data_IF_289581587340
#
_entry.id   IF_289581587340
#
_cell.length_a   1.000
_cell.length_b   1.000
_cell.length_c   1.000
_cell.angle_alpha   90.00
_cell.angle_beta   90.00
_cell.angle_gamma   90.00
#
_symmetry.space_group_name_H-M   'P 1'
#
loop_
_entity.id
_entity.type
_entity.pdbx_description
1 polymer ?
#
# COMPACT_ATOMS: atom_id res chain seq x y z
N UNK A 1 28.40 36.60 -6.26
CA UNK A 1 28.74 36.08 -5.39
C UNK A 1 27.33 35.46 -5.22
N UNK A 2 26.30 35.32 -4.66
CA UNK A 2 25.28 34.54 -4.22
C UNK A 2 24.81 34.01 -4.87
N UNK A 3 24.37 34.59 -6.20
CA UNK A 3 23.63 33.59 -6.74
C UNK A 3 24.71 32.55 -7.92
N UNK A 4 26.03 32.94 -7.73
CA UNK A 4 27.03 32.18 -8.76
C UNK A 4 27.60 30.44 -7.66
N UNK A 5 27.58 30.73 -6.15
CA UNK A 5 27.41 29.87 -4.98
C UNK A 5 26.48 28.89 -5.32
N UNK A 6 24.93 29.46 -5.53
CA UNK A 6 23.93 28.94 -5.71
C UNK A 6 23.59 27.82 -6.97
N UNK A 7 24.38 28.50 -8.00
CA UNK A 7 24.42 27.52 -9.13
C UNK A 7 25.70 26.57 -8.72
N UNK A 8 26.76 26.41 -8.26
CA UNK A 8 27.54 25.88 -8.06
C UNK A 8 26.51 24.60 -6.78
N UNK A 9 26.21 24.84 -5.79
CA UNK A 9 25.80 24.12 -4.93
C UNK A 9 24.58 23.36 -5.54
N UNK A 10 23.63 24.38 -6.81
CA UNK A 10 22.82 23.20 -7.30
C UNK A 10 23.64 22.05 -8.41
N UNK A 11 24.63 22.14 -8.72
CA UNK A 11 25.33 21.19 -9.66
C UNK A 11 25.60 19.95 -8.78
N UNK A 12 25.37 20.28 -7.54
CA UNK A 12 26.41 18.95 -6.69
C UNK A 12 25.25 18.26 -6.09
N UNK A 13 24.31 18.90 -5.44
CA UNK A 13 22.98 18.67 -4.69
C UNK A 13 21.62 18.51 -5.66
N UNK A 14 21.21 17.67 -5.90
CA UNK A 14 19.78 17.55 -6.47
C UNK A 14 18.65 18.25 -5.90
N UNK A 15 19.03 17.90 -4.47
CA UNK A 15 17.91 19.06 -3.47
C UNK A 15 17.68 20.29 -3.96
N UNK A 16 18.89 21.20 -3.55
CA UNK A 16 19.16 22.63 -4.24
C UNK A 16 18.86 23.02 -5.50
N UNK A 17 19.37 21.88 -6.83
CA UNK A 17 18.52 22.41 -7.77
C UNK A 17 17.30 22.45 -7.96
N UNK A 18 16.34 21.11 -7.12
CA UNK A 18 15.25 21.55 -7.24
C UNK A 18 14.46 22.47 -6.99
N UNK A 19 15.37 23.08 -5.65
CA UNK A 19 14.90 24.03 -4.53
C UNK A 19 15.31 25.48 -5.38
N UNK A 20 16.16 25.58 -6.67
CA UNK A 20 16.67 26.94 -7.19
C UNK A 20 15.23 26.59 -8.56
N UNK A 21 15.16 25.92 -8.93
CA UNK A 21 14.30 25.89 -9.83
C UNK A 21 13.10 26.06 -10.02
N UNK A 22 12.16 25.84 -8.59
CA UNK A 22 11.12 25.81 -7.96
C UNK A 22 10.86 25.96 -6.45
N UNK A 23 11.27 26.96 -5.91
CA UNK A 23 11.16 27.22 -4.52
C UNK A 23 10.01 27.48 -3.73
N UNK A 24 9.14 27.39 -4.53
CA UNK A 24 7.46 27.80 -4.16
C UNK A 24 6.88 25.99 -3.68
N UNK A 25 7.87 25.09 -4.49
CA UNK A 25 7.25 23.94 -4.20
C UNK A 25 7.95 22.84 -3.53
N UNK A 26 9.34 22.98 -3.45
CA UNK A 26 10.89 22.48 -3.10
C UNK A 26 10.43 23.50 -1.44
N UNK A 27 10.01 23.27 -0.77
CA UNK A 27 10.12 24.06 0.22
C UNK A 27 10.87 23.20 1.41
N UNK A 28 11.19 24.10 2.61
CA UNK A 28 12.21 23.06 3.48
C UNK A 28 11.41 22.04 4.49
N UNK A 29 9.72 22.61 4.70
CA UNK A 29 9.05 21.69 5.70
C UNK A 29 8.42 20.67 4.68
N UNK A 30 8.75 20.58 3.36
CA UNK A 30 7.99 19.04 2.83
C UNK A 30 9.72 18.37 2.81
N UNK A 31 9.65 17.23 3.83
CA UNK A 31 11.06 16.52 4.18
C UNK A 31 10.78 15.38 2.97
N UNK A 32 9.36 14.90 3.21
CA UNK A 32 9.64 13.96 1.99
C UNK A 32 10.10 14.09 0.67
N UNK A 33 10.02 15.20 -0.25
CA UNK A 33 10.52 15.63 -1.28
C UNK A 33 12.05 16.08 -1.14
N UNK A 34 12.95 16.46 0.09
CA UNK A 34 13.97 15.85 0.19
C UNK A 34 14.50 14.80 0.50
N UNK A 35 14.25 14.04 1.28
CA UNK A 35 13.97 12.79 0.94
C UNK A 35 14.26 11.82 -0.34
N UNK A 36 13.08 12.31 -0.94
CA UNK A 36 13.02 11.87 -2.22
C UNK A 36 14.37 12.30 -3.45
N UNK A 37 14.28 13.45 -3.76
CA UNK A 37 15.62 14.04 -3.98
C UNK A 37 17.37 13.03 -3.55
N UNK A 38 17.31 13.09 -1.95
CA UNK A 38 18.60 12.27 -2.02
C UNK A 38 18.62 11.16 -1.98
N UNK A 39 17.46 10.43 -1.77
CA UNK A 39 17.27 8.64 -2.47
C UNK A 39 17.96 8.69 -4.16
N UNK A 40 16.69 9.58 -5.36
CA UNK A 40 17.32 9.54 -6.29
C UNK A 40 18.83 9.96 -6.54
N UNK A 41 19.47 11.30 -5.78
CA UNK A 41 20.68 11.38 -6.26
C UNK A 41 21.63 10.19 -5.42
N UNK A 42 21.20 9.32 -4.21
CA UNK A 42 22.43 8.45 -3.52
C UNK A 42 22.40 7.24 -4.54
N UNK A 43 20.73 6.94 -5.06
CA UNK A 43 21.09 5.90 -5.94
C UNK A 43 21.48 5.82 -7.26
N UNK A 44 22.18 6.38 -7.64
CA UNK A 44 23.00 6.79 -8.82
C UNK A 44 24.53 7.11 -8.74
N UNK A 45 24.91 7.04 -7.29
CA UNK A 45 26.44 6.90 -6.85
C UNK A 45 26.73 5.57 -7.07
N UNK A 46 27.92 5.77 -7.49
CA UNK A 46 28.56 4.46 -7.26
C UNK A 46 28.46 3.19 -5.99
N UNK A 47 28.21 4.00 -4.99
CA UNK A 47 28.52 2.95 -3.50
C UNK A 47 26.92 2.85 -3.74
N UNK A 48 26.00 2.93 -4.57
CA UNK A 48 24.51 2.00 -4.40
C UNK A 48 24.91 0.56 -4.92
N UNK A 49 24.41 -0.24 -4.60
CA UNK A 49 24.36 -1.19 -4.46
C UNK A 49 23.23 -2.24 -5.39
N UNK A 50 22.09 -1.20 -5.47
CA UNK A 50 21.03 -1.92 -5.76
C UNK A 50 20.89 -1.77 -7.59
N UNK A 51 20.42 -2.32 -8.66
CA UNK A 51 20.28 -2.27 -9.34
C UNK A 51 18.76 -1.54 -9.74
N UNK A 52 17.68 -1.39 -9.31
CA UNK A 52 16.64 -1.13 -9.25
C UNK A 52 15.86 0.14 -8.09
N UNK A 53 15.28 1.13 -8.23
CA UNK A 53 14.71 1.66 -7.35
C UNK A 53 13.74 1.76 -7.48
N UNK A 54 12.83 1.53 -6.88
CA UNK A 54 10.81 1.62 -6.84
C UNK A 54 10.30 2.64 -5.63
N UNK A 55 9.47 3.68 -5.90
CA UNK A 55 9.18 4.80 -5.50
C UNK A 55 7.74 5.19 -5.54
N UNK A 56 7.12 4.44 -4.48
CA UNK A 56 5.48 4.27 -4.25
C UNK A 56 5.15 6.10 -4.12
N UNK A 57 4.39 6.58 -4.00
CA UNK A 57 4.24 8.25 -3.89
C UNK A 57 2.45 8.37 -4.53
N UNK A 58 1.46 9.40 -3.64
CA UNK A 58 0.49 9.63 -3.94
C UNK A 58 0.34 10.23 -5.19
N UNK A 59 -0.71 10.10 -5.93
CA UNK A 59 -1.15 11.39 -6.36
C UNK A 59 -0.55 12.70 -6.39
N UNK A 60 0.00 13.86 -7.52
CA UNK A 60 0.35 14.97 -6.82
C UNK A 60 1.23 15.55 -5.87
N UNK A 61 2.07 14.53 -5.52
CA UNK A 61 3.24 14.99 -4.31
C UNK A 61 4.56 15.32 -5.06
N UNK A 62 4.10 14.86 -6.86
CA UNK A 62 5.78 15.54 -7.02
C UNK A 62 6.42 14.97 -7.67
N UNK A 63 5.79 13.49 -7.78
CA UNK A 63 6.65 12.33 -8.62
C UNK A 63 7.41 12.36 -9.57
N UNK A 64 6.47 12.91 -11.28
CA UNK A 64 6.99 13.20 -12.43
C UNK A 64 7.40 14.50 -12.73
N UNK A 65 7.04 15.50 -11.56
CA UNK A 65 8.13 16.92 -11.55
C UNK A 65 9.86 16.87 -11.01
N UNK A 66 9.81 15.68 -10.00
CA UNK A 66 11.04 15.51 -9.81
C UNK A 66 11.84 14.69 -10.52
N UNK A 67 11.25 13.78 -10.90
CA UNK A 67 11.48 12.66 -11.94
C UNK A 67 12.35 13.64 -12.96
N UNK A 68 11.24 14.66 -13.85
CA UNK A 68 11.95 15.31 -14.32
C UNK A 68 13.30 16.26 -14.36
N UNK A 69 12.94 17.13 -13.03
CA UNK A 69 14.25 17.42 -12.54
C UNK A 69 15.57 16.89 -12.37
N UNK A 70 14.93 15.58 -11.83
CA UNK A 70 16.51 14.29 -11.91
C UNK A 70 17.48 14.16 -12.94
N UNK A 71 16.32 13.69 -14.24
CA UNK A 71 17.03 13.38 -15.86
C UNK A 71 17.59 14.86 -16.37
N UNK A 72 16.90 16.22 -15.95
CA UNK A 72 17.98 17.53 -16.54
C UNK A 72 19.06 17.92 -15.80
N UNK A 73 19.00 17.09 -13.88
CA UNK A 73 19.92 17.23 -13.70
C UNK A 73 21.54 16.65 -13.87
N UNK A 74 20.97 14.98 -14.13
CA UNK A 74 22.02 14.55 -14.50
C UNK A 74 22.65 14.40 -16.09
N UNK A 75 21.83 14.72 -16.93
CA UNK A 75 22.51 15.08 -18.38
C UNK A 75 23.27 16.76 -17.89
N UNK A 76 23.00 17.57 -16.79
CA UNK A 76 23.71 18.78 -16.70
C UNK A 76 24.99 18.30 -16.49
N UNK A 77 24.82 17.39 -15.38
CA UNK A 77 26.44 16.85 -14.61
C UNK A 77 27.34 15.81 -15.89
N UNK A 78 26.58 14.82 -16.49
CA UNK A 78 27.41 13.96 -17.62
C UNK A 78 26.09 14.21 -19.21
N UNK A 79 26.88 14.14 -19.55
CA UNK A 79 26.28 14.29 -21.16
C UNK A 79 26.28 13.58 -22.06
N UNK A 80 27.04 11.96 -21.22
CA UNK A 80 27.45 10.66 -21.76
C UNK A 80 26.18 10.20 -21.53
N UNK A 81 25.20 10.44 -20.53
CA UNK A 81 24.04 9.85 -20.25
C UNK A 81 23.17 9.56 -21.14
N UNK A 82 22.57 8.41 -21.04
CA UNK A 82 21.49 7.72 -22.20
C UNK A 82 20.00 7.40 -21.02
N UNK A 83 19.23 8.57 -21.28
CA UNK A 83 18.11 8.51 -20.50
C UNK A 83 16.70 7.50 -21.39
N UNK A 84 16.10 6.61 -20.87
CA UNK A 84 14.77 6.24 -21.20
C UNK A 84 14.08 6.49 -20.77
N UNK A 85 12.78 6.79 -21.02
CA UNK A 85 11.74 6.85 -20.07
C UNK A 85 10.25 6.48 -20.78
N UNK A 86 10.09 5.61 -20.04
CA UNK A 86 8.64 4.70 -20.55
C UNK A 86 7.36 5.59 -19.52
N UNK A 87 6.26 5.62 -19.77
CA UNK A 87 4.76 6.02 -19.22
C UNK A 87 3.74 5.34 -20.29
N UNK A 88 2.61 4.46 -19.42
CA UNK A 88 1.33 4.12 -19.96
C UNK A 88 0.91 4.38 -21.56
N UNK A 89 1.02 5.47 -21.88
CA UNK A 89 0.73 6.26 -23.25
C UNK A 89 1.91 6.88 -23.69
N UNK A 90 2.12 7.16 -25.43
CA UNK A 90 3.39 7.82 -25.90
C UNK A 90 2.78 9.41 -25.74
N UNK A 91 1.48 10.07 -25.66
CA UNK A 91 1.21 11.66 -25.23
C UNK A 91 1.98 12.29 -23.61
N UNK A 92 1.77 11.03 -22.75
CA UNK A 92 2.52 11.07 -21.37
C UNK A 92 3.58 11.06 -21.53
N UNK A 93 4.81 10.08 -22.10
CA UNK A 93 6.01 10.06 -21.97
C UNK A 93 6.72 11.30 -23.24
N UNK A 94 6.05 11.34 -24.11
CA UNK A 94 6.14 12.84 -24.57
C UNK A 94 6.21 14.13 -24.38
N UNK A 95 5.07 14.27 -23.50
CA UNK A 95 5.22 15.60 -22.69
C UNK A 95 6.01 15.66 -21.12
N UNK A 96 6.62 14.33 -21.33
CA UNK A 96 7.86 14.26 -20.10
C UNK A 96 8.97 15.23 -21.02
N UNK A 97 8.91 14.09 -21.84
CA UNK A 97 10.25 14.72 -22.64
C UNK A 97 10.33 15.99 -23.21
N UNK A 98 9.43 16.88 -23.63
CA UNK A 98 9.37 17.44 -24.10
C UNK A 98 9.40 19.11 -22.78
N UNK A 99 9.15 18.48 -21.47
CA UNK A 99 9.47 19.53 -20.15
C UNK A 99 10.88 19.30 -20.28
N UNK A 100 11.47 18.46 -19.88
CA UNK A 100 13.18 18.33 -19.85
C UNK A 100 13.87 19.25 -21.01
N UNK A 101 13.25 18.66 -22.16
CA UNK A 101 14.24 19.65 -23.09
C UNK A 101 13.78 20.94 -23.04
N UNK A 102 12.22 20.87 -22.71
CA UNK A 102 12.71 22.81 -22.83
C UNK A 102 13.06 23.57 -21.80
N UNK A 103 13.24 23.01 -20.54
CA UNK A 103 13.77 23.58 -19.47
C UNK A 103 15.63 23.80 -19.87
N UNK A 104 16.19 22.55 -20.58
CA UNK A 104 17.89 23.05 -21.40
C UNK A 104 17.72 23.86 -22.28
N UNK A 105 16.60 24.36 -22.66
CA UNK A 105 16.37 25.21 -24.33
C UNK A 105 16.04 26.48 -23.17
N UNK A 106 15.84 27.07 -21.85
CA UNK A 106 15.18 27.89 -21.63
C UNK A 106 15.79 29.14 -21.75
N UNK A 107 15.56 30.22 -22.98
CA UNK A 107 16.51 31.59 -22.87
C UNK A 107 15.99 32.54 -21.83
N UNK A 108 17.08 32.92 -20.95
CA UNK A 108 17.33 33.76 -20.04
C UNK A 108 16.50 34.73 -20.15
N UNK A 109 15.01 34.84 -19.61
CA UNK A 109 14.42 36.85 -20.08
C UNK A 109 14.44 38.10 -19.09
N UNK A 110 14.48 36.66 -17.52
CA UNK A 110 14.95 37.68 -16.23
C UNK A 110 15.86 37.80 -15.50
N UNK A 111 16.90 38.39 -15.25
CA UNK A 111 18.21 38.45 -15.38
C UNK A 111 18.27 37.83 -13.37
N UNK A 112 16.94 38.52 -12.92
CA UNK A 112 17.57 37.83 -11.35
C UNK A 112 17.11 36.26 -11.30
N UNK A 113 16.65 35.62 -12.66
CA UNK A 113 15.98 34.21 -12.67
C UNK A 113 17.11 33.91 -13.05
N UNK A 114 17.52 32.33 -11.97
CA UNK A 114 18.76 31.41 -12.48
C UNK A 114 17.80 30.69 -13.41
N UNK A 115 18.25 30.18 -14.76
CA UNK A 115 17.98 29.41 -15.74
C UNK A 115 18.60 28.06 -15.80
N UNK A 116 18.36 26.93 -16.52
CA UNK A 116 19.32 25.93 -16.51
C UNK A 116 20.55 26.00 -17.00
N UNK A 117 21.07 27.17 -18.09
CA UNK A 117 22.35 27.46 -18.69
C UNK A 117 23.21 28.18 -18.13
N UNK A 118 22.16 28.84 -16.62
CA UNK A 118 23.40 29.62 -15.47
C UNK A 118 24.29 28.72 -14.65
N UNK A 119 23.22 27.21 -14.19
CA UNK A 119 23.50 25.96 -13.92
C UNK A 119 24.56 25.08 -14.41
N UNK A 120 24.27 24.92 -15.63
CA UNK A 120 25.12 23.75 -16.13
C UNK A 120 25.24 24.76 -17.93
N UNK A 121 26.56 25.69 -17.65
CA UNK A 121 26.68 26.51 -19.06
C UNK A 121 27.75 25.82 -20.12
N UNK A 122 26.67 25.66 -21.50
CA UNK A 122 27.45 24.53 -22.54
C UNK A 122 26.52 23.22 -22.24
N UNK A 123 26.19 23.16 -21.90
CA UNK A 123 24.80 21.98 -21.87
C UNK A 123 23.91 22.25 -22.92
N UNK A 124 23.73 21.88 -23.88
CA UNK A 124 22.54 22.33 -25.11
C UNK A 124 22.10 21.42 -26.23
N UNK A 125 20.70 21.55 -26.24
CA UNK A 125 19.89 20.75 -27.41
C UNK A 125 20.85 20.13 -28.87
N UNK A 126 21.36 19.88 -28.99
CA UNK A 126 22.44 19.41 -30.56
C UNK A 126 21.21 20.23 -31.58
N UNK A 127 21.53 20.91 -32.40
CA UNK A 127 20.58 21.97 -33.48
C UNK A 127 20.16 20.43 -34.77
N UNK A 128 18.67 20.47 -34.76
CA UNK A 128 18.47 19.25 -35.88
C UNK A 128 17.70 18.13 -34.99
N UNK A 129 17.98 18.01 -34.15
CA UNK A 129 17.74 16.68 -33.13
C UNK A 129 17.29 16.93 -31.95
N UNK A 130 16.01 18.03 -32.12
CA UNK A 130 15.47 18.10 -30.90
C UNK A 130 13.47 18.09 -31.16
N UNK A 131 14.03 16.53 -31.49
CA UNK A 131 11.95 15.96 -31.74
C UNK A 131 11.53 16.11 -30.28
N UNK A 132 10.80 15.68 -30.66
CA UNK A 132 9.69 15.60 -28.87
C UNK A 132 9.85 14.31 -28.23
N UNK A 133 10.23 13.45 -28.76
CA UNK A 133 10.00 12.05 -28.29
C UNK A 133 11.49 11.27 -28.22
N UNK A 134 12.76 11.96 -28.71
CA UNK A 134 13.91 11.57 -28.86
C UNK A 134 14.75 12.70 -29.37
N UNK A 135 15.76 13.02 -28.50
CA UNK A 135 16.84 14.17 -28.94
C UNK A 135 18.05 14.15 -28.36
N UNK A 136 19.30 14.38 -28.91
CA UNK A 136 20.44 14.55 -27.80
C UNK A 136 21.16 15.94 -27.67
N UNK A 137 21.80 15.82 -26.67
CA UNK A 137 23.02 17.09 -26.56
C UNK A 137 24.10 17.30 -27.53
N UNK A 138 24.55 18.45 -27.15
CA UNK A 138 25.73 18.91 -28.44
C UNK A 138 26.66 17.82 -28.22
N UNK A 139 27.39 17.25 -27.06
CA UNK A 139 28.09 16.54 -26.84
C UNK A 139 27.90 15.30 -26.84
N UNK A 140 26.34 14.67 -26.67
CA UNK A 140 26.00 13.62 -26.54
C UNK A 140 25.57 13.11 -27.75
N UNK A 141 25.14 11.98 -27.57
CA UNK A 141 24.79 10.85 -28.81
C UNK A 141 23.51 10.15 -27.94
N UNK A 142 21.88 10.27 -28.70
CA UNK A 142 21.08 9.41 -28.24
C UNK A 142 20.38 9.17 -26.86
N UNK A 143 20.67 10.52 -26.28
CA UNK A 143 20.77 11.26 -24.87
C UNK A 143 19.48 10.97 -24.22
N UNK A 144 18.14 11.17 -25.08
CA UNK A 144 17.12 10.78 -24.76
C UNK A 144 16.18 10.17 -25.68
N UNK A 145 15.47 9.53 -25.03
CA UNK A 145 14.06 8.56 -25.81
C UNK A 145 12.88 8.50 -24.72
N UNK A 146 11.80 9.10 -25.18
CA UNK A 146 10.54 9.12 -24.88
C UNK A 146 9.65 7.52 -25.43
N UNK A 147 9.10 6.97 -24.47
CA UNK A 147 8.49 5.46 -25.46
C UNK A 147 7.47 4.99 -24.40
N UNK A 148 6.51 4.00 -24.62
CA UNK A 148 5.46 3.99 -24.19
C UNK A 148 5.08 1.98 -24.46
N UNK A 149 4.23 1.04 -24.05
CA UNK A 149 4.24 0.03 -24.02
C UNK A 149 3.67 -0.70 -25.43
N UNK A 150 3.19 0.61 -26.30
CA UNK A 150 2.70 0.59 -27.88
C UNK A 150 3.60 1.03 -28.62
N UNK A 151 4.97 1.92 -27.92
CA UNK A 151 5.82 2.62 -28.70
C UNK A 151 7.21 1.57 -29.29
N UNK A 152 8.11 2.22 -29.75
CA UNK A 152 9.07 1.18 -30.37
C UNK A 152 10.25 1.92 -29.85
N UNK A 153 11.33 0.79 -29.17
CA UNK A 153 12.33 1.51 -28.47
C UNK A 153 13.81 0.83 -29.07
N UNK A 154 13.75 0.24 -30.49
CA UNK A 154 14.77 -0.47 -30.97
C UNK A 154 15.58 0.45 -31.74
N UNK A 155 16.96 -0.28 -31.33
CA UNK A 155 18.50 0.81 -31.52
C UNK A 155 18.64 2.05 -30.61
N UNK A 156 17.74 1.59 -29.47
CA UNK A 156 18.10 2.99 -28.00
C UNK A 156 19.10 2.40 -27.41
N UNK A 157 20.11 2.50 -26.11
CA UNK A 157 20.82 1.83 -25.03
C UNK A 157 20.01 3.08 -24.53
N UNK A 158 19.95 2.61 -22.89
CA UNK A 158 19.80 3.40 -21.96
C UNK A 158 20.97 3.02 -20.97
N UNK A 159 21.82 3.63 -20.49
CA UNK A 159 22.13 4.10 -18.67
C UNK A 159 21.51 4.46 -17.58
N UNK A 160 20.24 5.24 -17.41
CA UNK A 160 18.96 5.06 -16.69
C UNK A 160 17.85 5.19 -17.94
N UNK A 161 16.97 3.97 -16.92
CA UNK A 161 15.75 3.80 -17.25
C UNK A 161 14.61 4.16 -16.62
N UNK A 162 13.68 4.99 -17.04
CA UNK A 162 12.65 5.27 -15.80
C UNK A 162 11.59 5.00 -16.53
N UNK A 163 10.71 4.49 -15.51
CA UNK A 163 9.15 4.29 -15.99
C UNK A 163 8.58 4.80 -14.95
N UNK A 164 7.68 5.87 -15.36
CA UNK A 164 6.61 6.90 -14.97
C UNK A 164 4.78 6.59 -15.22
N UNK A 165 4.32 6.03 -13.85
CA UNK A 165 2.80 5.29 -13.95
C UNK A 165 2.92 5.23 -15.28
N UNK A 166 2.87 3.56 -15.11
CA UNK A 166 2.29 2.95 -16.52
C UNK A 166 0.31 2.24 -16.15
N UNK A 167 -0.09 2.41 -14.76
CA UNK A 167 -2.02 2.51 -15.08
C UNK A 167 -2.33 3.40 -14.64
N UNK A 168 -3.34 3.84 -15.48
CA UNK A 168 -4.18 4.57 -15.22
C UNK A 168 -5.48 5.21 -14.79
N UNK A 169 -5.87 3.69 -14.63
CA UNK A 169 -7.24 3.61 -13.63
C UNK A 169 -7.56 2.21 -13.06
N UNK A 170 -8.55 1.86 -12.11
CA UNK A 170 -8.44 0.75 -11.66
C UNK A 170 -9.36 -0.57 -12.68
N UNK A 171 -9.53 -0.41 -13.67
CA UNK A 171 -10.16 -0.78 -14.60
C UNK A 171 -9.21 -1.27 -14.86
N UNK A 172 -8.24 -0.65 -15.75
CA UNK A 172 -6.62 -1.59 -16.05
C UNK A 172 -6.10 -1.85 -14.90
N UNK A 173 -5.72 -1.72 -13.75
CA UNK A 173 -5.16 -2.16 -12.84
C UNK A 173 -5.60 -3.86 -12.49
N UNK A 174 -7.24 -4.07 -12.62
CA UNK A 174 -8.01 -5.39 -12.42
C UNK A 174 -8.07 -6.18 -13.39
N UNK A 175 -7.19 -6.04 -14.58
CA UNK A 175 -7.24 -6.70 -16.39
C UNK A 175 -5.76 -7.24 -15.88
N UNK A 176 -5.90 -8.97 -16.02
CA UNK A 176 -4.53 -9.91 -15.80
C UNK A 176 -3.88 -9.42 -16.62
N UNK A 177 -4.91 -9.20 -18.11
CA UNK A 177 -3.68 -9.00 -18.93
C UNK A 177 -2.79 -7.91 -19.77
N UNK A 178 -3.59 -6.91 -19.18
CA UNK A 178 -2.93 -5.45 -19.43
C UNK A 178 -1.93 -5.64 -18.26
N UNK A 179 -1.84 -6.33 -16.82
CA UNK A 179 -0.85 -6.57 -16.31
C UNK A 179 0.32 -7.46 -16.93
N UNK A 180 -0.09 -8.11 -17.15
CA UNK A 180 0.55 -9.22 -18.23
C UNK A 180 1.50 -8.42 -19.33
N UNK A 181 0.74 -7.76 -20.28
CA UNK A 181 1.43 -7.17 -21.46
C UNK A 181 2.35 -6.04 -20.88
N UNK A 182 2.22 -4.99 -20.02
CA UNK A 182 2.94 -4.52 -18.90
C UNK A 182 4.06 -4.93 -18.81
N UNK A 183 4.53 -6.30 -18.38
CA UNK A 183 5.21 -6.96 -17.69
C UNK A 183 5.92 -7.20 -18.78
N UNK A 184 5.57 -8.01 -19.91
CA UNK A 184 6.09 -8.62 -20.36
C UNK A 184 6.91 -7.09 -22.11
N UNK A 185 6.57 -5.78 -21.80
CA UNK A 185 6.92 -5.05 -21.94
C UNK A 185 8.44 -4.58 -21.73
N UNK A 186 8.13 -4.62 -20.44
CA UNK A 186 9.23 -4.20 -19.62
C UNK A 186 10.43 -5.58 -19.18
N UNK A 187 10.05 -6.22 -19.66
CA UNK A 187 11.07 -7.74 -19.73
C UNK A 187 11.49 -7.92 -20.93
N UNK A 188 10.97 -8.10 -21.69
CA UNK A 188 11.81 -7.64 -23.76
C UNK A 188 11.83 -7.05 -23.90
N UNK A 189 11.25 -5.94 -23.85
CA UNK A 189 11.57 -4.67 -24.18
C UNK A 189 12.79 -3.72 -23.70
N UNK A 190 12.45 -3.44 -22.96
CA UNK A 190 12.98 -2.40 -22.08
C UNK A 190 13.98 -2.88 -20.89
N UNK A 191 14.15 -4.53 -20.42
CA UNK A 191 15.32 -4.62 -20.04
C UNK A 191 16.49 -5.13 -21.19
N UNK A 192 16.05 -5.43 -22.28
CA UNK A 192 16.91 -5.62 -23.33
C UNK A 192 17.93 -4.51 -24.08
N UNK A 193 17.30 -3.27 -23.50
CA UNK A 193 17.51 -1.52 -23.84
C UNK A 193 18.91 -1.05 -22.89
N UNK A 194 18.62 -2.25 -21.84
CA UNK A 194 19.51 -1.15 -20.31
C UNK A 194 21.20 -2.08 -20.76
N UNK A 195 22.09 -0.62 -20.56
CA UNK A 195 23.49 -1.08 -20.96
C UNK A 195 24.13 -1.51 -19.79
N UNK A 196 24.92 -1.83 -19.78
CA UNK A 196 26.10 -2.84 -18.84
C UNK A 196 26.30 -1.81 -17.19
N UNK A 197 25.85 -2.15 -16.38
CA UNK A 197 25.40 -1.08 -15.09
C UNK A 197 24.74 0.01 -15.01
N UNK A 198 23.66 -0.11 -16.01
CA UNK A 198 22.39 0.80 -16.34
C UNK A 198 21.85 0.48 -15.04
N UNK A 199 20.75 1.72 -14.43
CA UNK A 199 20.16 2.28 -13.33
C UNK A 199 18.59 1.76 -14.21
N UNK A 200 17.77 1.35 -12.99
CA UNK A 200 16.47 1.51 -13.25
C UNK A 200 15.38 2.14 -11.89
N UNK A 201 14.94 3.07 -12.47
CA UNK A 201 13.89 3.56 -11.55
C UNK A 201 12.83 3.69 -12.06
N UNK A 202 11.65 3.27 -11.09
CA UNK A 202 10.27 2.60 -10.97
C UNK A 202 9.45 3.42 -10.22
N UNK A 203 8.60 4.92 -10.75
CA UNK A 203 7.90 5.65 -9.89
C UNK A 203 6.39 5.61 -10.24
N UNK A 204 6.01 4.75 -9.47
CA UNK A 204 4.31 4.88 -9.35
C UNK A 204 3.37 5.07 -8.07
N UNK A 205 2.47 5.04 -8.84
CA UNK A 205 1.26 5.00 -7.65
C UNK A 205 0.98 3.79 -7.57
N UNK A 206 0.51 2.88 -6.71
CA UNK A 206 0.57 1.48 -6.47
C UNK A 206 -1.18 1.70 -6.72
N UNK A 207 -1.57 -0.04 -7.58
CA UNK A 207 -2.88 0.28 -7.88
C UNK A 207 -3.21 -1.47 -7.42
N UNK A 208 -2.17 -2.45 -7.74
CA UNK A 208 -2.13 -3.75 -7.54
C UNK A 208 -1.57 -4.41 -7.17
N UNK A 209 -1.30 -5.85 -6.58
CA UNK A 209 -0.22 -5.99 -5.89
C UNK A 209 0.45 -6.64 -7.13
N UNK A 210 0.28 -7.31 -8.63
CA UNK A 210 0.90 -7.57 -9.15
C UNK A 210 1.13 -6.65 -10.47
N UNK A 211 1.48 -5.47 -9.62
CA UNK A 211 1.26 -4.00 -11.12
C UNK A 211 3.05 -4.14 -10.54
N UNK A 212 3.82 -3.54 -12.15
CA UNK A 212 4.82 -3.48 -12.28
C UNK A 212 5.82 -3.41 -10.94
N UNK A 213 5.39 -2.56 -10.16
CA UNK A 213 6.55 -2.52 -9.36
C UNK A 213 6.43 -3.40 -7.90
N UNK A 214 4.94 -3.99 -7.81
CA UNK A 214 4.70 -5.42 -6.73
C UNK A 214 5.43 -6.56 -7.36
N UNK A 215 5.74 -6.64 -8.88
CA UNK A 215 6.17 -7.80 -9.46
C UNK A 215 8.02 -7.75 -9.42
N UNK A 216 8.21 -6.43 -9.86
CA UNK A 216 9.87 -6.36 -9.38
C UNK A 216 10.39 -6.49 -8.30
N UNK A 217 9.15 -5.93 -6.88
CA UNK A 217 9.74 -5.65 -5.73
C UNK A 217 10.19 -7.28 -5.51
N UNK A 218 9.09 -8.42 -5.92
CA UNK A 218 8.98 -10.22 -5.88
C UNK A 218 10.19 -10.63 -6.36
N UNK A 219 10.49 -10.54 -7.57
CA UNK A 219 11.29 -10.66 -8.48
C UNK A 219 12.69 -10.71 -8.33
N UNK A 220 13.24 -9.43 -7.73
CA UNK A 220 14.89 -8.76 -7.82
C UNK A 220 15.03 -8.63 -6.69
N UNK A 221 13.84 -8.72 -5.51
CA UNK A 221 14.67 -8.62 -4.29
C UNK A 221 15.22 -7.56 -3.19
N UNK A 222 16.53 -8.08 -3.12
CA UNK A 222 17.57 -7.12 -2.72
C UNK A 222 18.27 -6.36 -3.53
N UNK A 223 18.06 -6.65 -4.82
CA UNK A 223 18.48 -5.58 -5.49
C UNK A 223 17.61 -4.45 -6.00
N UNK A 224 16.01 -4.35 -5.10
CA UNK A 224 15.37 -3.35 -5.10
C UNK A 224 15.24 -2.31 -4.01
N UNK A 225 15.81 -1.20 -4.38
CA UNK A 225 15.75 -0.07 -3.04
C UNK A 225 14.00 0.30 -3.35
N UNK A 226 13.58 0.16 -2.07
CA UNK A 226 11.87 0.63 -1.91
C UNK A 226 11.85 1.66 -1.16
N UNK A 227 11.34 2.73 -1.78
CA UNK A 227 10.98 4.01 -0.93
C UNK A 227 9.16 4.24 -1.04
N UNK A 228 8.76 4.03 0.13
CA UNK A 228 7.43 4.56 0.04
C UNK A 228 6.28 5.51 0.63
N UNK A 229 6.06 6.35 0.72
CA UNK A 229 5.50 7.43 0.51
C UNK A 229 3.66 7.27 0.86
N UNK A 230 3.22 7.64 2.25
CA UNK A 230 1.67 6.87 2.38
C UNK A 230 1.45 8.45 2.85
N UNK A 231 -0.17 8.84 1.79
CA UNK A 231 -0.50 10.43 2.31
C UNK A 231 -1.33 10.34 3.67
N UNK A 232 -1.48 9.04 4.64
CA UNK A 232 -1.46 9.33 6.00
C UNK A 232 -0.65 8.70 6.58
N UNK A 233 0.14 9.57 7.57
CA UNK A 233 1.26 8.69 8.14
C UNK A 233 0.95 8.25 9.68
N UNK A 234 1.52 7.08 10.20
CA UNK A 234 1.34 6.48 11.20
C UNK A 234 0.62 6.81 12.53
N UNK A 235 1.27 8.60 12.91
CA UNK A 235 0.32 9.35 13.75
C UNK A 235 -0.78 10.09 13.21
N UNK A 236 -1.09 9.26 12.28
CA UNK A 236 -2.90 9.99 11.78
C UNK A 236 -2.65 11.78 10.86
N UNK A 237 -1.41 12.28 10.51
CA UNK A 237 -0.85 13.31 9.89
C UNK A 237 -0.99 12.60 8.64
N UNK A 238 -1.15 13.78 7.91
CA UNK A 238 -1.03 13.86 6.57
C UNK A 238 0.64 14.31 6.07
N UNK A 239 0.76 13.04 4.97
CA UNK A 239 2.48 13.80 4.40
C UNK A 239 2.55 15.32 3.89
N UNK A 240 1.78 15.66 3.72
CA UNK A 240 1.71 17.33 2.91
C UNK A 240 0.71 17.54 3.23
N UNK A 241 -0.32 18.45 3.94
CA UNK A 241 -1.47 19.15 4.21
C UNK A 241 -1.99 20.00 2.83
N UNK A 242 -0.88 20.96 3.06
CA UNK A 242 -1.32 21.76 1.66
C UNK A 242 -1.45 21.28 0.13
N UNK A 243 -0.48 20.12 -0.02
CA UNK A 243 -1.28 19.49 -1.19
C UNK A 243 -2.55 18.67 -0.91
N UNK A 244 -2.72 17.82 0.03
CA UNK A 244 -3.73 16.63 0.44
C UNK A 244 -4.54 17.12 1.65
N UNK A 245 -5.61 17.65 2.05
CA UNK A 245 -5.98 17.91 3.74
C UNK A 245 -6.30 16.47 3.99
N UNK A 246 -6.89 16.66 5.24
CA UNK A 246 -7.03 15.12 5.85
C UNK A 246 -8.44 15.06 5.21
N UNK A 247 -9.65 16.09 5.11
CA UNK A 247 -10.68 16.29 4.60
C UNK A 247 -11.28 16.22 3.25
N UNK A 248 -10.21 16.60 2.58
CA UNK A 248 -10.43 16.32 1.00
C UNK A 248 -9.41 14.67 0.36
N UNK A 249 -8.83 14.11 1.62
CA UNK A 249 -8.70 12.83 1.63
C UNK A 249 -9.78 11.94 2.34
N UNK A 250 -10.58 12.41 3.14
CA UNK A 250 -11.74 11.31 3.58
C UNK A 250 -12.86 11.21 2.54
N UNK A 251 -12.99 12.85 1.74
CA UNK A 251 -14.39 12.52 0.50
C UNK A 251 -13.65 12.01 -0.46
N UNK A 252 -12.23 12.08 -0.90
CA UNK A 252 -11.61 10.68 -1.75
C UNK A 252 -11.93 9.43 -1.75
N UNK A 253 -11.70 8.79 -0.19
CA UNK A 253 -12.00 7.99 0.44
C UNK A 253 -13.15 7.11 0.09
N UNK A 254 -14.82 8.01 0.25
CA UNK A 254 -15.82 7.89 0.01
C UNK A 254 -15.98 7.82 -1.12
N UNK A 255 -15.77 8.21 -2.40
CA UNK A 255 -15.87 8.61 -3.57
C UNK A 255 -15.63 7.69 -4.28
N UNK A 256 -14.07 6.73 -4.32
CA UNK A 256 -13.38 6.14 -4.63
C UNK A 256 -13.07 4.94 -4.31
N UNK A 257 -14.45 4.77 -2.96
CA UNK A 257 -13.83 3.41 -1.85
C UNK A 257 -12.18 2.93 -1.28
N UNK A 258 -12.51 2.54 -0.36
CA UNK A 258 -11.25 2.12 0.79
C UNK A 258 -10.07 1.51 -0.04
N UNK A 259 -10.78 0.16 -1.03
CA UNK A 259 -9.69 -0.38 -1.50
C UNK A 259 -8.51 0.51 -2.37
N UNK A 260 -9.31 1.22 -3.30
CA UNK A 260 -8.55 2.29 -4.00
C UNK A 260 -7.94 3.38 -3.21
N UNK A 261 -8.03 3.79 -2.52
CA UNK A 261 -7.92 4.85 -1.26
C UNK A 261 -6.54 3.82 -0.64
N UNK A 262 -6.34 2.82 0.13
CA UNK A 262 -5.69 2.35 0.19
C UNK A 262 -4.46 1.90 -0.59
N UNK A 263 -4.64 1.43 -1.96
CA UNK A 263 -3.68 1.36 -3.29
C UNK A 263 -3.26 2.99 -3.46
N UNK A 264 -4.02 4.02 -3.68
CA UNK A 264 -3.40 4.52 -4.08
C UNK A 264 -2.63 5.81 -3.23
N UNK A 265 -3.01 5.95 -1.85
CA UNK A 265 -2.65 7.07 -1.27
C UNK A 265 -1.78 6.52 -0.20
N UNK A 266 -2.37 5.45 0.28
CA UNK A 266 -1.60 4.76 1.02
C UNK A 266 -0.27 2.95 0.47
N UNK A 267 -0.41 3.48 -0.58
CA UNK A 267 0.42 2.98 -1.65
C UNK A 267 0.35 1.09 -0.98
N UNK A 268 -0.65 0.84 -0.72
CA UNK A 268 -0.79 -0.90 -0.27
C UNK A 268 -2.02 -1.68 -1.19
N UNK A 269 -1.74 -1.91 -2.29
CA UNK A 269 -2.67 -2.69 -2.96
C UNK A 269 -3.48 -3.66 -2.13
N UNK A 270 -4.57 -3.93 -2.40
CA UNK A 270 -4.93 -4.82 -2.09
C UNK A 270 -5.79 -5.32 -2.93
N UNK A 271 -6.04 -6.67 -3.46
CA UNK A 271 -5.88 -7.18 -4.79
C UNK A 271 -7.37 -7.77 -4.72
N UNK A 272 -8.40 -7.41 -5.81
CA UNK A 272 -10.11 -7.40 -5.59
C UNK A 272 -10.49 -8.94 -5.80
N UNK A 273 -9.73 -9.05 -7.34
CA UNK A 273 -9.40 -10.49 -7.88
C UNK A 273 -9.00 -11.69 -6.82
N UNK A 274 -9.62 -12.43 -6.12
CA UNK A 274 -9.20 -13.60 -5.27
C UNK A 274 -9.25 -13.54 -4.12
N UNK A 275 -9.86 -12.17 -3.25
CA UNK A 275 -10.44 -12.48 -2.66
C UNK A 275 -11.03 -13.42 -1.62
N UNK A 276 -11.42 -14.04 -0.71
CA UNK A 276 -12.40 -14.54 0.07
C UNK A 276 -13.48 -13.84 0.35
N UNK A 277 -13.50 -13.16 0.47
CA UNK A 277 -14.37 -12.32 1.10
C UNK A 277 -14.70 -10.52 0.30
N UNK A 278 -15.45 -10.86 -0.26
CA UNK A 278 -15.54 -9.63 -1.30
C UNK A 278 -16.69 -8.37 -0.71
N UNK A 279 -17.36 -8.70 0.60
CA UNK A 279 -18.09 -7.43 1.02
C UNK A 279 -18.15 -7.67 2.51
N UNK A 280 -18.18 -7.30 2.97
CA UNK A 280 -18.97 -7.28 4.49
C UNK A 280 -19.99 -6.19 4.68
N UNK A 281 -20.75 -6.99 5.39
CA UNK A 281 -22.10 -5.85 5.92
C UNK A 281 -21.52 -5.41 7.42
N UNK A 282 -22.28 -3.70 7.48
CA UNK A 282 -21.91 -3.11 8.59
C UNK A 282 -22.91 -2.75 9.44
N UNK A 283 -23.34 -2.37 10.47
CA UNK A 283 -24.36 -1.84 11.50
C UNK A 283 -23.66 -0.41 11.63
N UNK A 284 -24.61 0.26 12.28
CA UNK A 284 -25.07 1.46 13.01
C UNK A 284 -25.04 1.32 14.60
N UNK A 285 -26.07 0.75 14.62
CA UNK A 285 -26.60 0.41 15.88
C UNK A 285 -26.78 -0.95 15.94
N UNK A 286 -26.32 -1.41 17.43
CA UNK A 286 -26.78 -3.29 17.28
C UNK A 286 -28.74 -3.26 17.56
N UNK A 287 -29.06 -4.57 17.19
CA UNK A 287 -30.56 -4.71 16.76
C UNK A 287 -31.45 -3.98 17.99
N UNK A 288 -32.84 -3.83 17.72
CA UNK A 288 -33.38 -2.89 18.69
C UNK A 288 -34.72 -3.26 18.63
N UNK A 289 -35.63 -2.85 19.62
CA UNK A 289 -37.38 -3.08 19.27
C UNK A 289 -37.65 -1.64 18.70
N UNK A 290 -39.12 -1.21 18.84
CA UNK A 290 -39.46 0.02 18.49
C UNK A 290 -39.59 0.58 19.83
N UNK A 291 -39.22 0.10 20.89
CA UNK A 291 -38.70 0.83 22.56
C UNK A 291 -37.45 1.04 22.58
N UNK A 292 -36.60 0.59 21.69
CA UNK A 292 -35.07 1.22 21.71
C UNK A 292 -34.41 -0.05 22.66
N UNK A 293 -35.08 -1.10 22.87
CA UNK A 293 -34.30 -2.54 23.52
C UNK A 293 -33.85 -3.12 23.10
N UNK A 294 -32.77 -3.83 23.45
CA UNK A 294 -32.06 -4.80 22.83
C UNK A 294 -32.55 -5.90 22.53
N UNK A 295 -33.02 -6.68 21.49
CA UNK A 295 -33.84 -8.11 21.42
C UNK A 295 -32.66 -9.07 21.03
N UNK A 296 -31.78 -9.52 21.46
CA UNK A 296 -30.86 -9.99 21.79
C UNK A 296 -31.02 -10.58 23.00
N UNK A 297 -30.28 -11.99 23.21
CA UNK A 297 -30.72 -12.44 24.70
C UNK A 297 -29.60 -12.85 25.16
N UNK A 298 -28.37 -12.79 24.77
CA UNK A 298 -27.18 -13.32 25.14
C UNK A 298 -25.72 -12.53 23.94
N UNK A 299 -24.84 -12.10 24.99
CA UNK A 299 -23.41 -11.83 24.30
C UNK A 299 -22.76 -13.09 24.68
N UNK A 300 -21.85 -13.24 23.26
CA UNK A 300 -21.17 -14.28 23.04
C UNK A 300 -19.81 -14.32 22.68
N UNK A 301 -18.75 -15.15 23.22
CA UNK A 301 -17.40 -14.84 22.27
C UNK A 301 -17.10 -16.03 21.69
N UNK A 302 -15.92 -16.18 20.69
CA UNK A 302 -15.35 -17.21 19.92
C UNK A 302 -13.53 -16.66 20.20
N UNK A 303 -12.84 -16.93 20.59
CA UNK A 303 -11.61 -17.42 20.59
C UNK A 303 -10.91 -18.41 20.16
N UNK A 304 -10.03 -17.95 18.90
CA UNK A 304 -8.65 -18.82 18.35
C UNK A 304 -7.60 -18.50 18.95
N UNK A 305 -6.95 -19.60 20.02
CA UNK A 305 -6.13 -19.38 21.18
C UNK A 305 -4.58 -19.37 19.80
N UNK A 306 -3.81 -18.72 20.07
CA UNK A 306 -1.84 -18.78 19.89
C UNK A 306 -0.93 -19.23 21.08
N UNK A 307 -0.50 -20.02 20.82
CA UNK A 307 0.38 -20.83 21.97
C UNK A 307 1.40 -19.69 21.63
N UNK A 308 2.32 -19.99 20.51
CA UNK A 308 4.02 -19.57 20.48
C UNK A 308 4.21 -19.42 18.93
N UNK A 309 4.96 -18.16 18.59
CA UNK A 309 5.04 -18.42 16.66
C UNK A 309 4.64 -17.43 16.90
N UNK A 310 4.57 -17.17 15.42
CA UNK A 310 3.51 -16.42 14.56
C UNK A 310 2.19 -15.94 13.94
N UNK A 311 1.62 -17.16 14.89
CA UNK A 311 -0.08 -16.99 15.17
C UNK A 311 -0.52 -16.28 15.68
N UNK A 312 -1.86 -15.77 15.32
CA UNK A 312 -2.16 -14.76 16.09
C UNK A 312 -3.14 -15.34 17.22
N UNK A 313 -3.50 -14.53 18.65
CA UNK A 313 -4.86 -15.00 18.77
C UNK A 313 -5.69 -13.82 18.38
N UNK A 314 -7.15 -14.53 18.30
CA UNK A 314 -8.24 -13.99 17.88
C UNK A 314 -9.28 -14.40 18.86
N UNK A 315 -9.82 -13.31 19.35
CA UNK A 315 -11.49 -13.34 20.11
C UNK A 315 -12.33 -12.52 19.67
N UNK A 316 -13.26 -12.56 19.62
CA UNK A 316 -14.12 -11.57 19.12
C UNK A 316 -15.92 -12.14 19.94
N UNK A 317 -16.32 -10.67 20.36
CA UNK A 317 -17.18 -11.04 21.25
C UNK A 317 -18.53 -9.95 19.89
N UNK A 318 -19.54 -10.87 20.02
CA UNK A 318 -21.10 -10.63 19.29
C UNK A 318 -22.04 -11.05 20.10
N UNK A 319 -22.95 -10.44 19.61
CA UNK A 319 -24.65 -10.84 19.53
C UNK A 319 -25.13 -11.45 18.20
N UNK A 320 -25.94 -12.22 19.21
CA UNK A 320 -26.69 -13.00 17.98
C UNK A 320 -28.00 -12.60 18.08
N UNK A 321 -28.76 -12.34 16.73
CA UNK A 321 -30.16 -12.30 16.73
C UNK A 321 -30.59 -12.52 15.16
N UNK A 322 -31.80 -13.29 15.14
CA UNK A 322 -32.34 -14.05 13.97
C UNK A 322 -31.01 -14.59 12.80
N UNK A 323 -30.67 -15.79 13.46
CA UNK A 323 -29.36 -16.07 12.80
C UNK A 323 -28.51 -15.14 12.18
N UNK A 324 -28.03 -14.14 12.40
CA UNK A 324 -27.11 -13.16 12.71
C UNK A 324 -26.56 -12.99 13.94
N UNK A 325 -24.63 -12.72 13.09
CA UNK A 325 -23.96 -12.26 14.36
C UNK A 325 -23.44 -10.67 14.17
N UNK A 326 -23.54 -10.34 15.08
CA UNK A 326 -23.19 -8.72 14.96
C UNK A 326 -22.12 -8.53 16.11
N UNK A 327 -20.73 -8.13 15.42
CA UNK A 327 -19.60 -8.25 16.26
C UNK A 327 -19.16 -6.68 16.83
N UNK A 328 -19.13 -6.86 18.42
CA UNK A 328 -19.47 -5.66 18.87
C UNK A 328 -17.60 -5.37 19.32
N UNK A 329 -17.13 -6.69 19.72
CA UNK A 329 -15.34 -6.28 19.95
C UNK A 329 -14.75 -6.85 19.17
N UNK A 330 -13.43 -6.88 19.62
CA UNK A 330 -12.03 -7.86 18.56
C UNK A 330 -10.47 -7.60 19.37
N UNK A 331 -10.21 -8.79 19.89
CA UNK A 331 -8.87 -8.77 20.19
C UNK A 331 -8.27 -9.34 19.14
N UNK A 332 -7.13 -9.46 18.21
CA UNK A 332 -6.18 -9.93 17.50
C UNK A 332 -5.00 -9.36 17.12
N UNK A 333 -3.88 -10.16 18.03
CA UNK A 333 -3.07 -9.72 18.63
C UNK A 333 -2.04 -11.06 18.43
N UNK A 334 -0.44 -10.68 18.22
CA UNK A 334 0.72 -12.00 18.53
C UNK A 334 1.28 -11.51 20.00
N UNK A 335 0.60 -11.08 20.85
CA UNK A 335 1.46 -10.77 22.06
C UNK A 335 1.26 -12.71 22.96
N UNK A 336 2.02 -12.37 23.51
CA UNK A 336 2.37 -13.89 24.36
C UNK A 336 0.55 -14.15 25.48
N UNK A 337 0.30 -15.44 25.72
CA UNK A 337 -0.62 -15.60 26.68
C UNK A 337 -0.65 -14.63 27.71
N UNK A 338 0.75 -14.17 28.39
CA UNK A 338 0.57 -13.56 30.00
C UNK A 338 0.33 -12.44 29.59
N UNK A 339 0.16 -11.67 28.41
CA UNK A 339 -1.16 -10.54 27.66
C UNK A 339 -2.36 -10.71 27.34
N UNK A 340 -2.33 -11.82 26.89
CA UNK A 340 -3.60 -12.12 26.01
C UNK A 340 -4.73 -12.61 26.81
N UNK A 341 -4.24 -13.13 28.03
CA UNK A 341 -5.42 -13.99 29.15
C UNK A 341 -5.80 -12.63 30.22
N UNK A 342 -5.25 -11.91 30.33
CA UNK A 342 -5.75 -10.90 30.84
C UNK A 342 -6.84 -9.90 30.15
N UNK A 343 -6.27 -9.53 29.16
CA UNK A 343 -6.86 -8.44 28.19
C UNK A 343 -7.98 -9.52 27.44
N UNK A 344 -8.56 -10.82 27.46
CA UNK A 344 -9.66 -11.15 26.88
C UNK A 344 -10.41 -11.41 28.22
N UNK A 345 -9.75 -12.00 29.27
CA UNK A 345 -10.68 -11.69 30.56
C UNK A 345 -11.35 -10.15 30.96
N UNK A 346 -10.55 -9.42 30.15
CA UNK A 346 -11.21 -7.86 30.50
C UNK A 346 -12.16 -7.75 29.78
N UNK A 347 -11.98 -8.10 28.23
CA UNK A 347 -12.83 -7.58 27.64
C UNK A 347 -14.27 -8.41 27.69
N UNK A 348 -14.65 -9.87 28.11
CA UNK A 348 -15.43 -10.97 28.17
C UNK A 348 -16.11 -9.91 29.56
N UNK A 349 -15.31 -9.63 30.49
CA UNK A 349 -16.20 -9.00 31.67
C UNK A 349 -16.93 -7.63 31.22
N UNK A 350 -16.07 -6.71 30.50
CA UNK A 350 -16.46 -5.44 30.21
C UNK A 350 -17.78 -5.36 28.96
N UNK A 351 -17.46 -6.12 28.56
CA UNK A 351 -19.02 -6.46 27.48
C UNK A 351 -19.82 -7.38 27.55
N UNK A 352 -20.20 -7.73 29.27
CA UNK A 352 -20.75 -8.51 29.76
C UNK A 352 -21.18 -9.94 28.85
N UNK A 353 -19.95 -10.71 28.47
CA UNK A 353 -20.17 -12.04 27.90
C UNK A 353 -21.38 -13.04 28.84
N UNK A 354 -21.37 -14.04 27.76
CA UNK A 354 -22.55 -15.09 28.94
C UNK A 354 -21.54 -16.20 28.39
N UNK A 355 -21.55 -16.59 26.97
CA UNK A 355 -21.23 -17.21 26.97
C UNK A 355 -19.68 -17.17 26.35
N UNK A 356 -18.44 -17.67 26.14
CA UNK A 356 -17.54 -17.76 25.87
C UNK A 356 -16.63 -19.51 24.95
N UNK A 357 -16.42 -19.28 23.83
CA UNK A 357 -16.08 -20.40 23.32
C UNK A 357 -15.13 -20.52 22.72
N UNK A 358 -14.01 -21.53 23.71
CA UNK A 358 -12.54 -20.81 23.48
C UNK A 358 -12.02 -22.31 23.04
N UNK A 359 -11.43 -22.49 22.01
CA UNK A 359 -10.77 -23.26 21.42
C UNK A 359 -9.36 -23.37 21.98
N UNK A 360 -9.64 -25.15 22.39
CA UNK A 360 -8.92 -25.85 23.11
C UNK A 360 -7.35 -26.44 22.49
N UNK A 361 -6.95 -26.29 21.57
CA UNK A 361 -5.91 -26.53 20.54
C UNK A 361 -4.34 -26.19 20.88
N UNK A 362 -3.85 -27.18 20.85
CA UNK A 362 -2.15 -26.13 21.38
C UNK A 362 -1.75 -24.91 22.49
N UNK A 363 -2.56 -25.84 23.71
CA UNK A 363 -2.53 -25.00 25.11
C UNK A 363 -3.73 -24.75 25.43
N UNK A 364 -4.26 -24.00 24.08
CA UNK A 364 -5.74 -23.41 24.88
C UNK A 364 -6.51 -23.96 25.91
N UNK A 365 -6.38 -25.17 26.48
CA UNK A 365 -7.25 -25.61 28.00
C UNK A 365 -6.80 -24.40 29.28
N UNK A 366 -5.36 -24.28 28.88
CA UNK A 366 -4.62 -23.71 30.01
C UNK A 366 -4.97 -22.13 30.28
N UNK A 367 -5.25 -21.50 28.74
CA UNK A 367 -5.83 -20.62 28.74
C UNK A 367 -6.74 -20.28 28.57
N UNK A 368 -7.77 -21.27 28.21
CA UNK A 368 -9.56 -20.95 29.10
C UNK A 368 -9.67 -21.47 30.67
N UNK A 369 -8.81 -21.95 31.27
CA UNK A 369 -8.54 -22.02 32.90
C UNK A 369 -8.11 -20.39 33.37
N UNK A 370 -7.10 -20.06 32.67
CA UNK A 370 -6.72 -18.63 32.99
C UNK A 370 -7.76 -17.32 33.21
N UNK A 371 -7.84 -17.35 31.70
CA UNK A 371 -9.43 -16.20 32.01
C UNK A 371 -10.33 -16.58 32.65
N UNK A 372 -10.90 -17.98 32.96
CA UNK A 372 -11.88 -18.19 34.41
C UNK A 372 -11.13 -17.89 35.42
N UNK A 373 -10.02 -18.35 35.77
CA UNK A 373 -9.44 -17.40 36.87
C UNK A 373 -9.72 -15.91 36.94
N UNK A 374 -9.11 -15.61 36.25
CA UNK A 374 -9.02 -14.33 36.14
C UNK A 374 -10.44 -13.65 36.21
N UNK A 375 -11.52 -13.70 35.81
CA UNK A 375 -12.47 -13.36 35.63
C UNK A 375 -13.27 -13.40 37.04
N UNK A 376 -13.41 -14.90 37.91
CA UNK A 376 -13.36 -15.17 39.33
C UNK A 376 -12.85 -14.22 40.06
N UNK A 377 -11.30 -14.40 40.04
CA UNK A 377 -10.79 -13.96 41.01
C UNK A 377 -10.31 -12.08 41.05
N UNK A 378 -10.15 -11.67 39.86
CA UNK A 378 -10.15 -10.39 39.72
C UNK A 378 -11.05 -9.44 39.44
N UNK A 379 -12.17 -10.21 38.60
CA UNK A 379 -13.38 -9.61 38.53
C UNK A 379 -14.49 -9.66 39.38
N UNK A 380 -14.55 -10.99 40.39
CA UNK A 380 -15.54 -11.37 40.93
C UNK A 380 -16.79 -11.72 40.25
N UNK A 381 -16.62 -12.07 39.01
CA UNK A 381 -18.00 -12.41 37.55
C UNK A 381 -18.02 -13.74 37.78
N UNK A 382 -19.11 -14.27 37.83
CA UNK A 382 -19.55 -15.80 37.84
C UNK A 382 -20.50 -15.43 36.19
N UNK A 383 -20.38 -14.51 35.02
CA UNK A 383 -21.45 -14.49 34.34
C UNK A 383 -21.10 -15.17 33.36
N UNK A 384 -19.54 -15.20 33.15
CA UNK A 384 -19.23 -15.93 31.90
C UNK A 384 -19.11 -17.14 32.26
N UNK A 385 -19.53 -18.31 31.19
CA UNK A 385 -20.14 -19.81 31.27
C UNK A 385 -18.68 -19.47 29.80
N UNK A 386 -17.25 -20.16 30.42
CA UNK A 386 -16.40 -20.45 29.61
C UNK A 386 -16.65 -22.22 29.22
N UNK A 387 -16.58 -22.40 27.78
CA UNK A 387 -16.65 -23.41 26.86
C UNK A 387 -15.39 -23.86 26.32
N UNK A 388 -14.88 -24.63 26.65
CA UNK A 388 -13.66 -25.29 26.19
C UNK A 388 -13.75 -26.58 25.25
N UNK A 389 -13.42 -26.03 23.73
CA UNK A 389 -13.64 -27.27 22.92
C UNK A 389 -12.52 -27.50 22.06
N UNK A 390 -12.39 -28.33 21.17
CA UNK A 390 -11.25 -29.25 20.50
C UNK A 390 -11.65 -29.00 18.92
N UNK A 391 -11.02 -28.36 17.87
CA UNK A 391 -11.03 -28.24 17.03
C UNK A 391 -10.29 -29.19 16.16
N UNK A 392 -11.53 -29.96 14.81
CA UNK A 392 -10.68 -30.95 14.42
C UNK A 392 -10.33 -30.76 13.20
N UNK A 393 -11.69 -30.11 12.52
CA UNK A 393 -11.71 -29.35 10.95
C UNK A 393 -10.15 -28.64 10.09
N UNK A 394 -10.03 -28.98 9.29
CA UNK A 394 -9.18 -28.31 8.46
C UNK A 394 -9.37 -26.69 8.45
N UNK A 395 -8.58 -26.03 8.98
CA UNK A 395 -8.68 -24.22 8.71
C UNK A 395 -9.42 -24.00 7.49
N UNK A 396 -8.25 -24.04 6.47
CA UNK A 396 -8.69 -23.74 5.01
C UNK A 396 -10.07 -24.05 4.63
N UNK A 397 -10.81 -25.67 4.65
CA UNK A 397 -11.64 -25.74 4.32
C UNK A 397 -12.65 -25.03 5.18
N UNK A 398 -12.51 -25.20 6.57
CA UNK A 398 -13.34 -24.56 7.47
C UNK A 398 -14.19 -22.95 6.41
N UNK A 399 -12.80 -22.17 6.59
CA UNK A 399 -13.28 -20.51 5.75
C UNK A 399 -13.66 -20.64 4.73
N UNK A 400 -12.73 -21.58 3.66
CA UNK A 400 -13.75 -21.44 2.08
C UNK A 400 -15.09 -22.05 2.39
N UNK A 401 -15.95 -22.71 3.17
CA UNK A 401 -16.85 -23.31 3.07
C UNK A 401 -18.08 -22.71 3.69
N UNK A 402 -17.54 -21.87 4.83
CA UNK A 402 -18.55 -20.66 5.50
C UNK A 402 -18.49 -19.34 4.76
N UNK A 403 -16.92 -19.26 3.88
CA UNK A 403 -17.14 -17.50 3.37
C UNK A 403 -18.55 -17.30 3.53
N UNK A 404 -19.21 -17.57 2.19
CA UNK A 404 -20.78 -16.61 1.67
C UNK A 404 -21.30 -16.69 2.75
N UNK A 405 -21.42 -17.23 4.31
CA UNK A 405 -22.48 -17.58 5.38
C UNK A 405 -21.57 -16.15 5.79
N UNK A 406 -20.45 -15.74 6.37
CA UNK A 406 -19.83 -14.71 7.13
C UNK A 406 -19.76 -13.54 6.17
N UNK A 407 -19.97 -13.35 4.85
CA UNK A 407 -20.20 -12.31 4.45
C UNK A 407 -21.75 -11.74 4.08
N UNK A 408 -22.86 -12.98 4.24
CA UNK A 408 -24.38 -12.54 4.34
C UNK A 408 -24.73 -12.38 5.75
N UNK A 409 -24.15 -12.76 6.81
CA UNK A 409 -24.64 -12.82 7.81
C UNK A 409 -23.72 -12.43 9.17
N UNK A 410 -23.22 -11.81 9.02
CA UNK A 410 -21.71 -11.32 9.77
C UNK A 410 -21.83 -9.79 9.49
N UNK A 411 -22.77 -9.48 10.30
CA UNK A 411 -22.36 -6.99 10.46
C UNK A 411 -21.41 -7.16 11.66
N UNK A 412 -20.45 -6.15 10.62
CA UNK A 412 -19.66 -5.47 11.58
C UNK A 412 -20.09 -4.06 11.67
N UNK A 413 -19.46 -3.49 13.10
CA UNK A 413 -19.71 -2.16 13.28
C UNK A 413 -18.95 -1.29 12.02
N UNK A 414 -19.66 0.10 11.67
CA UNK A 414 -19.17 0.95 10.28
C UNK A 414 -18.30 1.65 10.28
N UNK A 415 -17.67 1.67 11.90
CA UNK A 415 -16.26 1.86 11.60
C UNK A 415 -15.08 0.73 12.30
N UNK A 416 -15.52 -0.59 12.04
CA UNK A 416 -14.35 -1.46 12.58
C UNK A 416 -13.21 -1.57 11.94
N UNK A 417 -12.78 -0.69 11.11
CA UNK A 417 -11.49 -0.66 10.08
C UNK A 417 -10.46 0.22 10.98
N UNK A 418 -11.45 1.40 11.93
CA UNK A 418 -10.81 2.25 12.80
C UNK A 418 -10.43 1.60 14.36
N UNK A 419 -11.51 0.66 14.35
CA UNK A 419 -11.22 0.09 15.80
C UNK A 419 -10.78 -1.00 15.39
N UNK A 420 -10.60 -1.92 14.68
CA UNK A 420 -9.90 -2.96 14.56
C UNK A 420 -8.94 -3.18 13.33
N UNK A 421 -8.01 -2.77 13.12
CA UNK A 421 -7.37 -2.27 11.99
C UNK A 421 -6.68 -3.09 11.55
N UNK A 422 -5.71 -4.09 12.61
CA UNK A 422 -5.20 -5.29 12.18
C UNK A 422 -6.10 -6.69 11.42
N UNK A 423 -7.21 -6.84 12.32
CA UNK A 423 -7.86 -8.14 12.10
C UNK A 423 -9.15 -7.35 10.67
N UNK A 424 -9.19 -6.14 10.23
CA UNK A 424 -10.01 -5.63 8.90
C UNK A 424 -9.28 -5.87 7.84
N UNK A 425 -7.53 -5.35 8.38
CA UNK A 425 -6.77 -6.00 7.13
C UNK A 425 -6.55 -7.90 7.33
N UNK A 426 -6.48 -8.63 7.91
CA UNK A 426 -6.68 -9.88 7.70
C UNK A 426 -7.31 -9.96 7.10
N UNK A 427 -9.39 -10.36 7.26
CA UNK A 427 -10.00 -10.38 6.50
C UNK A 427 -10.21 -9.79 5.12
N UNK A 428 -10.06 -8.27 4.74
CA UNK A 428 -9.95 -7.72 3.72
C UNK A 428 -8.61 -8.04 2.82
N UNK A 429 -7.55 -8.74 2.88
CA UNK A 429 -7.02 -9.47 2.30
C UNK A 429 -6.83 -10.76 1.81
N UNK A 430 -7.18 -11.62 2.73
CA UNK A 430 -7.36 -13.28 2.33
C UNK A 430 -8.06 -13.75 1.68
N UNK A 431 -7.04 -14.54 0.55
CA UNK A 431 -7.04 -14.90 -0.80
C UNK A 431 -7.56 -16.27 -0.37
N UNK A 432 -8.87 -16.40 -1.68
CA UNK A 432 -9.02 -17.85 -2.26
C UNK A 432 -8.37 -19.17 -2.60
N UNK A 433 -7.62 -18.59 -3.00
CA UNK A 433 -6.12 -19.61 -4.03
C UNK A 433 -4.54 -18.70 -3.46
N UNK A 434 -4.01 -19.34 -3.23
CA UNK A 434 -2.75 -19.37 -3.15
C UNK A 434 -1.66 -19.18 -1.36
N UNK A 435 -0.80 -18.87 -1.49
CA UNK A 435 -0.75 -18.62 0.65
C UNK A 435 -1.35 -17.19 0.96
N UNK A 436 -1.74 -17.13 2.37
CA UNK A 436 -2.18 -16.28 3.06
C UNK A 436 -0.99 -16.07 4.29
N UNK A 437 -0.56 -14.86 4.35
CA UNK A 437 0.46 -14.92 5.50
C UNK A 437 -0.11 -15.06 7.04
N UNK A 438 -1.26 -15.19 7.61
CA UNK A 438 -1.98 -15.74 8.24
C UNK A 438 -3.36 -15.78 8.22
N UNK A 439 -4.46 -16.35 9.04
CA UNK A 439 -5.59 -17.51 8.46
C UNK A 439 -5.89 -17.13 10.08
N UNK A 440 -6.00 -16.90 11.09
CA UNK A 440 -6.47 -16.43 12.60
C UNK A 440 -7.98 -15.73 12.65
N UNK A 441 -7.93 -14.65 11.93
CA UNK A 441 -8.90 -13.84 12.01
C UNK A 441 -9.85 -14.29 10.89
N UNK A 442 -9.89 -14.80 9.93
CA UNK A 442 -11.04 -15.84 8.94
C UNK A 442 -11.46 -16.91 9.67
N UNK A 443 -10.61 -17.49 10.50
CA UNK A 443 -10.63 -18.68 11.07
C UNK A 443 -11.67 -18.53 12.24
N UNK A 444 -11.35 -17.40 13.12
CA UNK A 444 -12.09 -16.99 14.21
C UNK A 444 -13.35 -16.64 13.76
N UNK A 445 -13.89 -16.01 12.91
CA UNK A 445 -14.90 -15.41 12.22
C UNK A 445 -15.83 -16.60 11.47
N UNK A 446 -15.13 -17.43 10.87
CA UNK A 446 -15.76 -19.11 10.22
C UNK A 446 -16.42 -19.45 11.58
N UNK A 447 -15.59 -19.83 13.09
CA UNK A 447 -16.00 -20.15 14.21
C UNK A 447 -17.52 -19.73 14.46
N UNK A 448 -17.75 -18.70 14.82
CA UNK A 448 -18.91 -17.91 14.51
C UNK A 448 -20.20 -18.56 14.02
N UNK A 449 -19.49 -18.67 12.72
CA UNK A 449 -20.86 -19.20 11.67
C UNK A 449 -20.80 -20.69 11.64
N UNK A 450 -20.20 -21.42 12.15
CA UNK A 450 -20.15 -22.67 12.84
C UNK A 450 -20.88 -23.29 13.80
N UNK A 451 -20.98 -22.34 14.87
CA UNK A 451 -21.83 -22.21 16.07
C UNK A 451 -22.61 -21.68 16.06
N UNK A 452 -23.20 -20.72 15.11
CA UNK A 452 -25.11 -20.32 14.98
C UNK A 452 -25.31 -21.46 13.84
N UNK A 453 -24.64 -22.12 13.14
CA UNK A 453 -25.45 -23.41 12.43
C UNK A 453 -25.82 -24.51 12.88
N UNK A 454 -24.70 -24.59 13.66
CA UNK A 454 -25.01 -26.07 14.58
C UNK A 454 -25.94 -25.92 15.14
N UNK A 455 -26.77 -24.95 15.61
CA UNK A 455 -28.12 -24.61 16.58
C UNK A 455 -29.18 -25.41 15.79
N UNK A 456 -29.20 -25.62 14.38
CA UNK A 456 -30.23 -26.04 13.60
C UNK A 456 -30.09 -27.75 13.09
N UNK A 457 -29.40 -28.43 14.00
CA UNK A 457 -29.59 -29.86 13.49
C UNK A 457 -31.55 -29.81 14.09
N UNK A 458 -32.20 -29.63 12.85
CA UNK A 458 -33.52 -30.72 12.36
C UNK A 458 -33.39 -32.03 12.76
N UNK A 459 -33.77 -32.36 14.51
CA UNK A 459 -34.76 -33.68 14.24
C UNK A 459 -35.76 -33.91 13.46
N UNK A 460 -35.79 -34.64 12.80
CA UNK A 460 -36.75 -35.06 11.81
C UNK A 460 -37.23 -36.11 12.42
N UNK A 461 -38.43 -36.09 13.69
CA UNK A 461 -39.38 -37.11 14.11
C UNK A 461 -40.08 -37.75 12.99
#
# INVERSE_FOLDING_TARGET
MIQAAKCELSKREFWTYCKTKAPDFYKNDRTFLHNFCDDLQQFIEPTDQHDILVVNMPPRHGKSRTIGNFVEWVLGNDQTQKIMTGSYNETLSTNFSKGVRNTIQEIKADKNKIVYSDIFPGVNIKRGDGAMNMWSLENGYNNYLATSPTGTATGFGATIMIIDDLIKSALEANNADTLEKQWTWFTDTMLSRLEEGGKIIIVMTRWHSLDLAGRIIEQYGDKVKVVQYKAVQEDGSMLCPEILSKESYETKVQAMGVEIAEANYQQNPIDIKGRLYQSFKTYTELPKDAAGRPVYSAVKNYTDTADTGDDYLCSIDYVEYNHEAYVINVIYTKDGMEITEPAVAKMLYEDQVNDADIESNNGGRGFARNVESILRNTYHSNRTIINPFFQSKNKISRILSNSTWVMNHIYFPVNWMDRFPEYYKAMSRYQKEGKNAHDDAPDATTGIAEKINKGQTFSFD
#
